data_IF_075431130901
#
_entry.id   IF_075431130901
#
_cell.length_a   1.000
_cell.length_b   1.000
_cell.length_c   1.000
_cell.angle_alpha   90.00
_cell.angle_beta   90.00
_cell.angle_gamma   90.00
#
_symmetry.space_group_name_H-M   'P 1'
#
loop_
_entity.id
_entity.type
_entity.pdbx_description
1 polymer ?
#
# COMPACT_ATOMS: atom_id res chain seq x y z
N UNK A 1 3.54 7.68 -8.62
CA UNK A 1 3.06 6.85 -8.91
C UNK A 1 4.09 5.11 -8.89
N UNK A 2 3.34 4.35 -8.26
CA UNK A 2 3.57 2.79 -8.06
C UNK A 2 2.71 1.89 -9.10
N UNK A 3 3.16 0.94 -9.66
CA UNK A 3 1.88 0.01 -10.41
C UNK A 3 2.93 -1.21 -10.45
N UNK A 4 1.79 -2.40 -9.96
CA UNK A 4 2.33 -3.81 -9.81
C UNK A 4 0.73 -4.53 -10.22
N UNK A 5 1.07 -5.49 -11.32
CA UNK A 5 0.17 -6.60 -11.94
C UNK A 5 0.49 -7.88 -11.12
N UNK A 6 -0.47 -8.57 -10.44
CA UNK A 6 -0.79 -9.60 -10.25
C UNK A 6 -1.79 -10.27 -10.50
N UNK A 7 -1.53 -11.79 -10.49
CA UNK A 7 -2.66 -12.98 -11.00
C UNK A 7 -3.31 -13.69 -9.88
N UNK A 8 -4.81 -13.16 -8.92
CA UNK A 8 -5.29 -14.01 -7.86
C UNK A 8 -5.13 -15.27 -8.40
N UNK A 9 -4.68 -16.06 -7.15
CA UNK A 9 -4.63 -17.49 -7.11
C UNK A 9 -6.10 -18.04 -6.38
N UNK A 10 -6.18 -19.46 -6.81
CA UNK A 10 -7.26 -20.08 -6.80
C UNK A 10 -8.05 -19.70 -4.96
N UNK A 11 -6.65 -20.00 -3.98
CA UNK A 11 -6.76 -20.01 -2.82
C UNK A 11 -7.22 -18.12 -2.13
N UNK A 12 -7.37 -17.11 -3.46
CA UNK A 12 -7.66 -16.02 -2.96
C UNK A 12 -9.19 -15.63 -2.72
N UNK A 13 -9.63 -16.73 -3.69
CA UNK A 13 -11.43 -16.38 -3.42
C UNK A 13 -11.70 -17.19 -2.14
N UNK A 14 -12.84 -17.01 -1.71
CA UNK A 14 -14.05 -17.73 -0.78
C UNK A 14 -15.11 -18.65 -1.71
N UNK A 15 -15.45 -19.06 -0.58
CA UNK A 15 -16.87 -20.15 -1.02
C UNK A 15 -18.34 -18.64 -1.88
N UNK A 16 -18.34 -17.38 -1.50
CA UNK A 16 -18.92 -16.46 -2.15
C UNK A 16 -18.50 -16.67 -4.02
N UNK A 17 -17.53 -17.06 -4.75
CA UNK A 17 -17.51 -17.10 -5.79
C UNK A 17 -16.53 -16.29 -6.31
N UNK A 18 -16.08 -14.83 -5.61
CA UNK A 18 -14.75 -13.98 -5.60
C UNK A 18 -13.80 -14.17 -4.69
N UNK A 19 -13.05 -12.74 -4.84
CA UNK A 19 -11.81 -12.82 -4.21
C UNK A 19 -12.22 -12.32 -2.81
N UNK A 20 -11.58 -13.18 -1.58
CA UNK A 20 -12.23 -12.63 -0.34
C UNK A 20 -11.82 -11.44 -0.31
N UNK A 21 -12.60 -10.57 0.66
CA UNK A 21 -12.12 -9.46 0.98
C UNK A 21 -10.41 -9.02 2.26
N UNK A 22 -10.27 -10.12 2.59
CA UNK A 22 -9.17 -10.31 3.62
C UNK A 22 -7.89 -10.55 2.73
N UNK A 23 -7.57 -10.82 1.45
CA UNK A 23 -6.77 -10.46 0.57
C UNK A 23 -6.68 -9.06 0.17
N UNK A 24 -6.93 -8.22 0.23
CA UNK A 24 -7.15 -6.75 -0.04
C UNK A 24 -5.67 -5.91 0.76
N UNK A 25 -5.76 -6.24 1.99
CA UNK A 25 -5.22 -6.28 2.75
C UNK A 25 -3.60 -6.72 2.70
N UNK A 26 -3.58 -7.49 2.12
CA UNK A 26 -2.55 -8.59 1.87
C UNK A 26 -1.47 -8.31 0.63
N UNK A 27 -2.80 -8.08 -0.65
CA UNK A 27 -1.92 -7.40 -1.78
C UNK A 27 -1.55 -6.32 -2.09
N UNK A 28 -2.24 -5.00 -1.05
CA UNK A 28 -1.55 -3.73 -1.16
C UNK A 28 -0.60 -3.65 0.27
N UNK A 29 -0.14 -4.48 0.94
CA UNK A 29 1.15 -4.60 1.85
C UNK A 29 2.22 -4.99 0.51
N UNK A 30 2.11 -5.97 -0.09
CA UNK A 30 2.74 -6.57 -1.09
C UNK A 30 3.52 -5.24 -2.31
N UNK A 31 2.43 -4.42 -2.68
CA UNK A 31 2.65 -3.22 -3.69
C UNK A 31 2.89 -1.82 -2.74
N UNK A 32 3.11 -2.28 -1.54
CA UNK A 32 4.19 -1.07 -0.55
C UNK A 32 5.58 -1.46 -0.74
N UNK A 33 6.22 -2.32 -1.40
CA UNK A 33 7.31 -2.39 -1.59
C UNK A 33 8.43 -1.25 -2.10
N UNK A 34 7.90 -0.77 -2.54
CA UNK A 34 8.46 0.61 -3.55
C UNK A 34 8.53 1.49 -2.60
N UNK A 35 7.59 2.05 -1.84
CA UNK A 35 7.20 3.21 -0.56
C UNK A 35 8.39 2.57 -0.06
N UNK A 36 8.10 1.26 0.59
CA UNK A 36 9.41 0.87 1.74
C UNK A 36 10.85 0.71 1.49
N UNK A 37 11.18 0.94 0.10
CA UNK A 37 12.47 1.12 -0.32
C UNK A 37 13.01 2.96 -0.18
N UNK A 38 11.45 3.29 0.10
CA UNK A 38 12.32 4.90 -0.29
C UNK A 38 13.03 5.30 1.32
N UNK A 39 12.24 4.71 2.27
CA UNK A 39 13.11 4.24 3.78
C UNK A 39 14.00 3.72 4.10
N UNK A 40 13.90 2.00 3.46
CA UNK A 40 15.05 1.32 3.29
C UNK A 40 15.32 0.50 2.36
N UNK A 41 16.36 1.48 1.21
CA UNK A 41 16.62 0.64 -0.03
C UNK A 41 16.86 -0.73 -0.07
N UNK A 42 17.49 -1.72 0.97
CA UNK A 42 18.20 -2.70 1.15
C UNK A 42 16.88 -3.73 1.68
N UNK A 43 15.42 -3.22 2.08
CA UNK A 43 14.33 -3.74 2.43
C UNK A 43 15.16 -4.34 4.11
N UNK A 44 16.44 -4.64 4.93
CA UNK A 44 17.06 -5.27 5.60
C UNK A 44 15.66 -5.37 6.57
N UNK A 45 15.25 -6.23 7.36
CA UNK A 45 14.17 -6.58 8.54
C UNK A 45 14.88 -6.05 10.07
N UNK A 46 15.79 -6.41 9.89
CA UNK A 46 16.33 -6.02 11.06
C UNK A 46 16.69 -4.71 11.23
N UNK A 47 16.32 -3.94 10.50
CA UNK A 47 16.53 -2.18 10.39
C UNK A 47 15.06 -1.66 10.11
N UNK A 48 13.92 -2.14 10.44
CA UNK A 48 12.80 -1.80 9.95
C UNK A 48 12.03 -0.18 10.40
N UNK A 49 12.06 0.72 9.61
CA UNK A 49 12.16 2.22 10.23
C UNK A 49 10.20 2.07 10.33
N UNK A 50 9.44 1.14 9.65
CA UNK A 50 7.84 1.58 9.32
C UNK A 50 7.04 0.85 10.12
N UNK A 51 6.08 1.60 10.80
CA UNK A 51 5.03 0.81 11.39
C UNK A 51 3.50 1.17 10.84
N UNK A 52 2.80 0.38 10.53
CA UNK A 52 1.77 0.29 10.27
C UNK A 52 0.47 0.74 11.08
N UNK A 53 -0.11 1.96 11.51
CA UNK A 53 -0.79 2.90 12.65
C UNK A 53 -2.51 2.53 12.64
N UNK A 54 -3.17 2.29 10.90
CA UNK A 54 -4.18 2.82 10.33
C UNK A 54 -4.22 1.66 8.67
N UNK A 55 -5.10 0.75 8.62
CA UNK A 55 -5.51 0.33 7.12
C UNK A 55 -7.23 0.52 7.34
N UNK A 56 -7.65 1.28 6.08
CA UNK A 56 -8.60 1.23 5.79
C UNK A 56 -9.04 0.48 3.86
N UNK A 57 -10.40 0.10 3.52
CA UNK A 57 -10.47 -0.42 2.76
C UNK A 57 -12.01 -0.38 1.74
N UNK A 58 -11.93 0.04 0.76
CA UNK A 58 -13.35 0.81 0.37
C UNK A 58 -13.51 -0.40 -0.78
N UNK A 59 -14.67 -1.40 -0.77
CA UNK A 59 -14.99 -2.22 -1.80
C UNK A 59 -15.72 -1.65 -2.75
N UNK A 60 -15.20 -1.42 -4.34
CA UNK A 60 -16.48 -0.67 -5.25
C UNK A 60 -17.32 -2.15 -6.32
N UNK A 61 -16.39 -2.74 -6.53
CA UNK A 61 -16.92 -3.67 -7.15
C UNK A 61 -16.22 -5.23 -6.69
N UNK A 62 -16.98 -5.87 -6.74
CA UNK A 62 -16.44 -7.57 -7.21
C UNK A 62 -15.10 -7.54 -7.76
N UNK A 63 -14.20 -8.94 -7.44
CA UNK A 63 -12.91 -9.34 -8.20
C UNK A 63 -13.26 -10.58 -8.31
N UNK A 64 -12.65 -11.19 -9.43
CA UNK A 64 -12.41 -12.25 -9.65
C UNK A 64 -11.26 -12.76 -9.91
N UNK A 65 -11.79 -14.31 -9.65
CA UNK A 65 -10.24 -15.70 -10.53
C UNK A 65 -9.85 -15.16 -11.98
N UNK A 66 -8.54 -15.58 -12.48
CA UNK A 66 -8.75 -16.08 -13.76
C UNK A 66 -8.37 -14.82 -15.05
N UNK A 67 -8.62 -13.17 -13.77
CA UNK A 67 -8.08 -12.28 -14.69
C UNK A 67 -6.83 -11.32 -13.40
N UNK A 68 -5.85 -10.87 -14.35
CA UNK A 68 -4.78 -10.19 -13.64
C UNK A 68 -5.78 -8.79 -12.69
N UNK A 69 -5.09 -8.56 -11.92
CA UNK A 69 -5.28 -7.30 -11.28
C UNK A 69 -4.38 -6.17 -11.45
N UNK A 70 -4.34 -4.94 -11.11
CA UNK A 70 -3.44 -3.87 -11.38
C UNK A 70 -3.53 -3.36 -9.64
N UNK A 71 -2.54 -3.29 -9.44
CA UNK A 71 -2.65 -2.15 -7.83
C UNK A 71 -1.12 -1.14 -8.58
N UNK A 72 -2.18 0.04 -7.88
CA UNK A 72 -1.94 1.60 -8.30
C UNK A 72 -1.51 1.74 -6.80
N UNK A 73 -0.10 2.23 -6.36
CA UNK A 73 0.58 2.76 -5.24
C UNK A 73 0.84 4.55 -5.33
N UNK A 74 0.29 5.15 -4.43
CA UNK A 74 0.67 6.65 -4.14
C UNK A 74 0.76 7.22 -2.61
N UNK A 75 1.31 8.00 -2.72
CA UNK A 75 1.73 9.15 -1.46
C UNK A 75 0.39 9.67 -1.27
N UNK A 76 -0.37 9.52 -0.77
CA UNK A 76 -1.80 10.49 -0.13
C UNK A 76 -1.28 11.38 0.93
N UNK A 77 -1.01 11.77 1.50
CA UNK A 77 -0.58 13.10 3.07
C UNK A 77 0.77 12.85 3.25
N UNK A 78 1.49 13.55 3.62
CA UNK A 78 3.07 13.26 4.13
C UNK A 78 2.77 14.31 5.65
N UNK A 79 2.51 13.80 6.27
CA UNK A 79 2.75 14.78 7.87
C UNK A 79 4.56 15.21 8.55
N UNK A 80 4.27 14.78 9.84
CA UNK A 80 5.66 15.09 10.44
C UNK A 80 6.36 13.98 11.02
N UNK A 81 5.75 12.97 10.94
CA UNK A 81 6.32 11.13 11.45
C UNK A 81 5.42 10.26 10.79
N UNK A 82 4.68 10.92 10.32
CA UNK A 82 3.34 10.10 9.36
C UNK A 82 3.20 10.27 8.11
N UNK A 83 2.43 9.33 7.39
CA UNK A 83 2.34 9.60 5.63
C UNK A 83 1.46 8.30 5.41
N UNK A 84 0.32 9.07 4.82
CA UNK A 84 -0.55 7.75 4.03
C UNK A 84 0.33 7.23 2.66
N UNK A 85 -0.42 6.11 2.54
CA UNK A 85 0.18 4.99 1.26
C UNK A 85 -1.63 5.42 0.95
N UNK A 86 -2.26 5.68 -0.13
CA UNK A 86 -3.35 5.37 -0.90
C UNK A 86 -3.03 4.15 -2.19
N UNK A 87 -3.79 3.66 -2.29
CA UNK A 87 -3.67 2.40 -3.19
C UNK A 87 -4.87 1.94 -3.83
N UNK A 88 -4.91 1.84 -5.22
CA UNK A 88 -6.48 1.71 -5.96
C UNK A 88 -6.43 -0.31 -6.45
N UNK A 89 -7.30 -0.83 -6.20
CA UNK A 89 -7.14 -2.34 -7.71
C UNK A 89 -7.90 -1.98 -8.22
N UNK A 90 -7.60 -2.07 -9.57
CA UNK A 90 -8.03 -2.06 -10.89
C UNK A 90 -7.99 -3.47 -11.67
N UNK A 91 -9.09 -4.31 -12.06
CA UNK A 91 -9.87 -5.64 -12.79
C UNK A 91 -10.52 -4.94 -14.20
N UNK A 92 -10.34 -5.30 -15.50
CA UNK A 92 -10.82 -4.83 -16.30
C UNK A 92 -10.84 -3.69 -16.72
N UNK A 93 -10.44 -2.45 -16.36
CA UNK A 93 -10.60 -1.31 -16.34
C UNK A 93 -11.34 -0.65 -15.20
N UNK A 94 -11.82 -1.40 -14.86
CA UNK A 94 -12.81 -0.67 -13.45
C UNK A 94 -12.30 -0.87 -12.16
N UNK A 95 -12.26 0.34 -11.71
CA UNK A 95 -11.71 0.59 -10.01
C UNK A 95 -12.61 -0.33 -8.78
N UNK A 96 -11.98 -1.78 -8.66
CA UNK A 96 -12.96 -2.46 -7.45
C UNK A 96 -12.46 -2.37 -6.37
N UNK A 97 -11.33 -1.88 -5.79
CA UNK A 97 -10.78 -1.21 -4.43
C UNK A 97 -10.34 -0.55 -4.55
N UNK A 98 -10.25 0.40 -3.18
CA UNK A 98 -9.26 1.26 -2.47
C UNK A 98 -9.08 1.53 -1.67
N UNK A 99 -7.30 2.07 -0.72
CA UNK A 99 -7.32 2.07 0.21
C UNK A 99 -6.83 2.70 1.14
N UNK A 100 -6.92 2.95 2.14
CA UNK A 100 -5.32 3.72 2.65
C UNK A 100 -4.91 3.28 4.05
N UNK A 101 -3.14 3.30 3.77
CA UNK A 101 -2.66 2.50 4.87
C UNK A 101 -2.28 3.97 5.66
N UNK A 102 -1.86 4.37 6.67
CA UNK A 102 -1.09 5.13 7.44
C UNK A 102 -0.08 4.72 8.41
N UNK A 103 1.22 5.24 7.63
CA UNK A 103 2.28 4.71 7.84
C UNK A 103 2.61 5.90 8.53
N UNK A 104 3.96 5.23 9.69
CA UNK A 104 4.78 6.07 10.43
C UNK A 104 6.25 5.75 10.73
N UNK A 105 6.77 6.79 10.48
CA UNK A 105 8.22 6.30 10.60
C UNK A 105 8.66 6.06 12.66
N UNK A 106 9.37 4.90 12.53
CA UNK A 106 9.47 4.30 13.83
C UNK A 106 10.32 3.94 14.27
N UNK A 107 11.00 4.10 15.35
CA UNK A 107 12.28 3.63 15.94
C UNK A 107 11.74 2.20 17.45
N UNK A 108 11.96 1.14 16.26
CA UNK A 108 11.59 0.09 17.38
C UNK A 108 12.55 -0.26 18.89
N UNK A 109 13.64 0.47 18.69
CA UNK A 109 14.34 0.40 19.43
C UNK A 109 13.66 1.28 21.36
N UNK A 110 13.80 2.90 20.71
CA UNK A 110 12.93 3.86 21.46
C UNK A 110 11.17 3.77 21.60
N UNK A 111 10.90 2.39 20.85
CA UNK A 111 9.24 2.18 21.04
C UNK A 111 8.45 4.02 20.74
N UNK A 112 9.00 4.53 19.62
CA UNK A 112 8.58 5.75 19.48
C UNK A 112 8.71 6.45 17.65
N UNK A 113 7.47 7.43 17.25
CA UNK A 113 7.59 8.09 16.21
C UNK A 113 9.22 8.96 16.11
N UNK A 114 9.37 8.93 14.73
CA UNK A 114 10.50 9.67 14.15
C UNK A 114 10.35 10.51 12.98
N UNK A 115 10.82 11.98 13.30
CA UNK A 115 10.23 13.07 11.97
C UNK A 115 10.91 12.15 10.92
N UNK A 116 10.13 12.21 9.80
CA UNK A 116 10.51 11.37 8.32
C UNK A 116 11.37 12.71 7.95
N UNK A 117 12.55 12.20 7.33
CA UNK A 117 13.95 12.45 7.16
C UNK A 117 13.31 13.32 6.08
N UNK A 118 14.06 14.41 5.22
CA UNK A 118 14.20 15.39 4.26
C UNK A 118 14.22 14.65 2.54
N UNK A 119 14.86 14.13 2.76
CA UNK A 119 15.45 13.42 1.57
C UNK A 119 14.32 12.32 1.58
N UNK A 120 13.57 11.59 2.13
CA UNK A 120 12.90 10.80 1.85
C UNK A 120 11.70 11.98 1.44
N UNK A 121 10.99 12.74 2.40
CA UNK A 121 9.53 13.61 2.43
C UNK A 121 9.94 13.66 0.51
N UNK A 122 11.35 14.60 0.48
CA UNK A 122 11.21 14.61 -1.48
C UNK A 122 11.61 14.22 -2.12
N UNK A 123 11.91 12.52 -1.96
CA UNK A 123 11.84 11.16 -2.71
C UNK A 123 10.00 11.00 -3.08
N UNK A 124 8.94 10.68 -1.78
CA UNK A 124 7.77 10.27 -1.51
C UNK A 124 6.86 11.83 -2.34
N UNK A 125 7.37 12.63 -2.28
CA UNK A 125 6.67 13.77 -3.07
C UNK A 125 6.64 13.60 -4.31
N UNK A 126 7.57 12.94 -5.26
CA UNK A 126 7.11 12.71 -6.29
C UNK A 126 6.09 11.27 -7.11
N UNK A 127 5.64 10.71 -5.64
CA UNK A 127 4.39 10.31 -5.94
C UNK A 127 3.13 10.54 -5.37
N UNK A 128 3.42 11.81 -5.28
CA UNK A 128 2.16 12.16 -4.26
C UNK A 128 0.64 12.21 -5.51
N UNK A 129 -0.47 11.55 -4.92
CA UNK A 129 -2.00 11.32 -5.79
C UNK A 129 -2.28 12.64 -6.13
N UNK A 130 -2.66 12.78 -7.23
CA UNK A 130 -3.30 14.18 -7.62
C UNK A 130 -4.57 13.39 -7.84
N UNK A 131 -5.92 13.97 -7.63
CA UNK A 131 -7.14 13.72 -7.91
C UNK A 131 -7.12 14.66 -9.27
N UNK A 132 -7.16 14.06 -10.60
CA UNK A 132 -7.88 14.96 -11.51
C UNK A 132 -9.53 14.83 -11.44
#
# INVERSE_FOLDING_TARGET
>A
MFSEVITPRFCDTDALGHINNTMLPIWFEGAREPVFKIFMPELNLAQWRLILAKIDVNFHAQIFYGKAVELRTYIGRIGGSSFDVYQELWQNDIKCASGTSVMVNFCYENQSSLKIPADVRCEMEKHLYSAE
#
